data_IF_077685779038
#
_entry.id   IF_077685779038
#
_cell.length_a   1.000
_cell.length_b   1.000
_cell.length_c   1.000
_cell.angle_alpha   90.00
_cell.angle_beta   90.00
_cell.angle_gamma   90.00
#
_symmetry.space_group_name_H-M   'P 1'
#
loop_
_entity.id
_entity.type
_entity.pdbx_description
1 polymer ?
#
# COMPACT_ATOMS: atom_id res chain seq x y z
N UNK A 1 45.83 -24.37 30.96
CA UNK A 1 46.04 -23.67 29.32
C UNK A 1 44.70 -24.48 29.12
N UNK A 2 43.44 -23.95 28.87
CA UNK A 2 42.06 -24.01 28.61
C UNK A 2 42.88 -24.98 27.45
N UNK A 3 42.51 -26.09 27.09
CA UNK A 3 42.61 -27.35 25.76
C UNK A 3 41.84 -26.52 24.48
N UNK A 4 42.60 -26.98 23.46
CA UNK A 4 42.10 -26.34 21.96
C UNK A 4 40.48 -26.81 22.18
N UNK A 5 40.15 -27.91 22.25
CA UNK A 5 38.95 -28.30 22.17
C UNK A 5 37.83 -27.75 23.22
N UNK A 6 38.27 -27.50 23.85
CA UNK A 6 37.35 -26.33 25.18
C UNK A 6 37.44 -25.26 24.51
N UNK A 7 38.12 -24.77 23.90
CA UNK A 7 38.19 -23.04 22.66
C UNK A 7 37.18 -23.33 21.50
N UNK A 8 37.39 -24.32 21.03
CA UNK A 8 36.46 -25.07 20.23
C UNK A 8 34.62 -25.07 20.42
N UNK A 9 34.49 -25.87 21.32
CA UNK A 9 33.51 -25.79 21.73
C UNK A 9 32.81 -24.62 22.44
N UNK A 10 33.38 -23.68 23.19
CA UNK A 10 32.98 -22.53 23.53
C UNK A 10 32.61 -21.38 22.22
N UNK A 11 33.26 -21.44 21.31
CA UNK A 11 33.00 -21.08 20.07
C UNK A 11 32.05 -21.51 19.53
N UNK A 12 31.23 -22.70 19.12
CA UNK A 12 30.53 -23.72 18.92
C UNK A 12 29.33 -23.13 19.67
N UNK A 13 29.43 -23.33 21.16
CA UNK A 13 27.95 -22.92 21.92
C UNK A 13 27.75 -21.30 21.40
N UNK A 14 28.88 -20.50 21.20
CA UNK A 14 28.76 -19.13 21.51
C UNK A 14 27.89 -19.27 19.72
N UNK A 15 28.48 -19.33 18.83
CA UNK A 15 27.17 -19.98 17.63
C UNK A 15 26.06 -19.81 17.80
N UNK A 16 25.82 -21.14 18.18
CA UNK A 16 24.74 -21.38 18.40
C UNK A 16 23.87 -20.74 19.29
N UNK A 17 24.49 -20.64 20.19
CA UNK A 17 23.29 -18.69 20.97
C UNK A 17 22.98 -17.80 20.07
N UNK A 18 23.91 -17.47 19.39
CA UNK A 18 23.44 -16.67 18.58
C UNK A 18 22.41 -17.11 17.16
N UNK A 19 22.78 -18.31 16.41
CA UNK A 19 21.64 -18.44 15.51
C UNK A 19 19.98 -18.78 16.05
N UNK A 20 20.43 -19.06 17.45
CA UNK A 20 18.90 -19.22 17.91
C UNK A 20 17.96 -17.82 18.26
N UNK A 21 18.82 -17.02 18.88
CA UNK A 21 18.56 -16.09 19.06
C UNK A 21 18.04 -15.36 17.74
N UNK A 22 18.99 -15.24 16.12
CA UNK A 22 18.30 -15.00 15.49
C UNK A 22 16.92 -15.55 15.07
N UNK A 23 17.19 -17.07 14.78
CA UNK A 23 15.94 -17.41 14.51
C UNK A 23 14.64 -17.25 15.79
N UNK A 24 14.98 -16.91 16.62
CA UNK A 24 14.05 -15.94 17.46
C UNK A 24 13.29 -15.11 17.34
N UNK A 25 14.30 -14.13 16.93
CA UNK A 25 13.98 -13.07 16.60
C UNK A 25 12.96 -12.68 14.94
N UNK A 26 13.47 -13.41 14.51
CA UNK A 26 12.82 -13.81 12.68
C UNK A 26 11.00 -14.42 13.05
N UNK A 27 11.15 -15.78 14.11
CA UNK A 27 9.78 -16.14 14.27
C UNK A 27 8.94 -15.33 15.13
N UNK A 28 9.48 -14.22 15.81
CA UNK A 28 8.84 -13.39 16.74
C UNK A 28 8.14 -12.42 15.98
N UNK A 29 8.73 -11.85 14.90
CA UNK A 29 8.75 -10.50 13.44
C UNK A 29 7.68 -11.04 12.89
N UNK A 30 7.34 -12.26 12.12
CA UNK A 30 6.46 -13.12 11.75
C UNK A 30 4.79 -13.66 12.52
N UNK A 31 5.48 -13.72 13.80
CA UNK A 31 3.97 -14.14 14.77
C UNK A 31 3.61 -12.51 15.45
N UNK A 32 4.06 -11.54 15.60
CA UNK A 32 3.61 -10.16 15.40
C UNK A 32 2.89 -9.69 14.26
N UNK A 33 3.31 -10.17 13.10
CA UNK A 33 2.34 -9.63 12.03
C UNK A 33 1.36 -10.82 11.85
N UNK A 34 1.61 -11.88 12.12
CA UNK A 34 -0.12 -12.78 11.89
C UNK A 34 -0.82 -12.43 13.28
N UNK A 35 -0.79 -12.24 14.18
CA UNK A 35 -1.29 -11.46 15.45
C UNK A 35 -2.34 -10.29 15.07
N UNK A 36 -1.49 -9.43 14.60
CA UNK A 36 -1.63 -7.90 13.88
C UNK A 36 -3.10 -8.65 12.66
N UNK A 37 -3.02 -9.46 11.58
CA UNK A 37 -3.66 -10.09 10.65
C UNK A 37 -5.34 -10.26 11.37
N UNK A 38 -4.85 -11.21 12.49
CA UNK A 38 -5.58 -11.99 13.61
C UNK A 38 -6.63 -10.70 14.21
N UNK A 39 -6.07 -9.73 14.85
CA UNK A 39 -7.08 -8.97 15.44
C UNK A 39 -8.28 -8.29 14.76
N UNK A 40 -7.42 -7.60 13.46
CA UNK A 40 -8.48 -7.00 12.25
C UNK A 40 -9.00 -8.05 11.58
N UNK A 41 -9.74 -9.74 11.81
CA UNK A 41 -10.42 -10.21 11.31
C UNK A 41 -10.32 -10.52 9.85
N UNK A 42 -8.79 -10.52 9.75
CA UNK A 42 -8.02 -10.76 8.17
C UNK A 42 -7.75 -12.40 8.40
N UNK A 43 -8.68 -13.47 8.15
CA UNK A 43 -8.38 -15.16 7.99
C UNK A 43 -7.23 -14.52 6.95
N UNK A 44 -5.62 -14.84 7.85
CA UNK A 44 -4.75 -15.54 7.31
C UNK A 44 -3.63 -16.75 7.58
N UNK A 45 -3.88 -17.82 7.80
CA UNK A 45 -2.71 -19.16 7.71
C UNK A 45 -1.23 -18.39 7.76
N UNK A 46 -0.89 -18.58 9.31
CA UNK A 46 0.46 -18.46 9.49
C UNK A 46 1.87 -19.20 8.25
N UNK A 47 0.95 -20.25 7.35
CA UNK A 47 1.67 -20.97 6.08
C UNK A 47 1.42 -20.04 5.09
N UNK A 48 0.95 -19.05 5.41
CA UNK A 48 0.36 -18.15 4.09
C UNK A 48 1.37 -17.12 3.87
N UNK A 49 1.74 -16.69 5.12
CA UNK A 49 2.86 -15.89 5.70
C UNK A 49 3.98 -16.53 4.97
N UNK A 50 4.49 -17.49 4.83
CA UNK A 50 5.63 -18.09 5.03
C UNK A 50 5.94 -18.11 3.36
N UNK A 51 4.49 -18.44 2.65
CA UNK A 51 4.92 -18.88 1.58
C UNK A 51 5.16 -17.21 0.85
N UNK A 52 4.63 -16.44 1.13
CA UNK A 52 4.56 -15.45 0.62
C UNK A 52 6.11 -14.83 0.25
N UNK A 53 6.85 -14.52 1.32
CA UNK A 53 8.20 -14.89 1.58
C UNK A 53 9.05 -15.57 0.55
N UNK A 54 8.62 -17.05 0.44
CA UNK A 54 9.12 -17.97 -0.56
C UNK A 54 9.18 -17.44 -1.92
N UNK A 55 8.11 -16.54 -2.39
CA UNK A 55 7.72 -16.00 -3.27
C UNK A 55 8.02 -14.60 -3.34
N UNK A 56 9.01 -14.57 -2.56
CA UNK A 56 9.70 -12.95 -2.66
C UNK A 56 8.87 -11.65 -2.97
N UNK A 57 7.70 -12.20 -2.08
CA UNK A 57 6.64 -10.87 -1.41
C UNK A 57 6.97 -10.63 -0.53
N UNK A 58 6.92 -9.05 -0.09
CA UNK A 58 7.05 -8.60 1.14
C UNK A 58 5.92 -8.90 1.98
N UNK A 59 5.21 -9.70 3.10
CA UNK A 59 4.22 -10.12 3.43
C UNK A 59 3.43 -8.84 4.33
N UNK A 60 4.31 -8.01 4.71
CA UNK A 60 3.56 -6.79 5.52
C UNK A 60 2.96 -5.66 4.62
N UNK A 61 3.31 -5.74 3.79
CA UNK A 61 2.94 -4.47 2.41
C UNK A 61 1.57 -5.15 2.30
N UNK A 62 1.36 -6.41 1.95
CA UNK A 62 0.11 -7.24 1.74
C UNK A 62 -0.65 -7.25 3.01
N UNK A 63 0.07 -7.79 4.22
CA UNK A 63 -0.91 -7.91 5.32
C UNK A 63 -1.72 -6.67 5.60
N UNK A 64 -0.59 -5.02 5.75
CA UNK A 64 -1.39 -3.79 5.84
C UNK A 64 -2.22 -3.28 4.58
N UNK A 65 -1.84 -3.59 3.86
CA UNK A 65 -3.18 -3.54 2.65
C UNK A 65 -4.48 -3.88 2.75
N UNK A 66 -4.16 -5.12 3.26
CA UNK A 66 -5.47 -6.34 3.77
C UNK A 66 -6.69 -5.77 4.49
N UNK A 67 -5.61 -5.60 5.56
CA UNK A 67 -6.42 -4.78 6.97
C UNK A 67 -7.08 -3.62 6.55
N UNK A 68 -6.45 -2.37 6.09
CA UNK A 68 -6.88 -1.50 5.40
C UNK A 68 -7.86 -1.70 4.58
N UNK A 69 -8.24 -2.76 3.48
CA UNK A 69 -9.13 -2.89 2.83
C UNK A 69 -10.73 -3.40 3.67
N UNK A 70 -10.57 -4.00 4.79
CA UNK A 70 -11.36 -4.73 5.42
C UNK A 70 -11.86 -3.76 6.81
N UNK A 71 -11.05 -2.60 7.32
CA UNK A 71 -11.64 -1.91 7.90
C UNK A 71 -12.17 -0.83 7.07
N UNK A 72 -12.16 -0.48 6.04
CA UNK A 72 -12.96 0.38 5.17
C UNK A 72 -14.27 -0.34 4.60
N UNK A 73 -14.21 -1.46 4.82
CA UNK A 73 -15.64 -2.13 3.78
C UNK A 73 -15.18 -2.92 2.68
N UNK A 74 -14.34 -2.69 1.90
CA UNK A 74 -14.00 -3.04 1.10
C UNK A 74 -13.24 -4.61 1.19
N UNK A 75 -14.04 -5.46 1.00
CA UNK A 75 -13.96 -6.88 1.57
C UNK A 75 -13.62 -8.09 0.35
N UNK A 76 -13.93 -7.84 -0.59
CA UNK A 76 -13.78 -8.33 -2.14
C UNK A 76 -12.42 -8.48 -2.78
N UNK A 77 -11.22 -7.74 -2.33
CA UNK A 77 -10.40 -7.72 -2.49
C UNK A 77 -9.31 -9.24 -1.80
N UNK A 78 -9.22 -10.33 -2.37
CA UNK A 78 -8.51 -11.56 -2.47
C UNK A 78 -6.60 -11.08 -2.12
N UNK A 79 -6.04 -12.18 -1.07
CA UNK A 79 -4.86 -12.27 -0.70
C UNK A 79 -3.75 -12.20 -2.30
N UNK A 80 -4.32 -13.06 -2.87
CA UNK A 80 -4.00 -13.53 -4.32
C UNK A 80 -3.80 -12.32 -4.90
N UNK A 81 -4.88 -11.70 -5.18
CA UNK A 81 -4.62 -10.38 -6.23
C UNK A 81 -3.73 -9.57 -5.94
N UNK A 82 -3.47 -9.29 -4.44
CA UNK A 82 -2.92 -8.15 -3.48
C UNK A 82 -1.33 -9.20 -3.93
N UNK A 83 -0.92 -10.15 -3.57
CA UNK A 83 0.34 -10.71 -4.50
C UNK A 83 0.44 -10.65 -5.85
N UNK A 84 -0.50 -11.10 -6.74
CA UNK A 84 -0.49 -11.06 -8.43
C UNK A 84 -0.22 -9.24 -8.36
N UNK A 85 -0.87 -8.25 -7.91
CA UNK A 85 -0.14 -6.94 -8.66
C UNK A 85 0.59 -6.85 -7.65
N UNK A 86 1.64 -6.88 -6.31
CA UNK A 86 2.65 -6.97 -6.05
C UNK A 86 3.87 -7.31 -6.88
N UNK A 87 3.75 -8.70 -7.92
CA UNK A 87 4.55 -9.40 -8.61
C UNK A 87 4.62 -9.06 -9.78
N UNK A 88 3.45 -8.18 -9.89
CA UNK A 88 3.46 -7.10 -11.40
C UNK A 88 4.30 -5.91 -11.42
N UNK A 89 4.54 -5.72 -10.18
CA UNK A 89 5.83 -4.23 -10.01
C UNK A 89 4.15 -3.07 -9.65
N UNK A 90 3.51 -3.56 -9.29
CA UNK A 90 2.46 -2.35 -8.69
C UNK A 90 2.67 -2.10 -7.53
N UNK A 91 1.64 -0.77 -6.98
CA UNK A 91 2.18 -0.44 -5.32
C UNK A 91 0.93 -0.48 -5.25
N UNK A 92 0.61 -1.77 -4.47
CA UNK A 92 -0.61 -2.47 -3.60
C UNK A 92 -1.13 -1.23 -2.85
N UNK A 93 -0.09 -0.66 -1.84
CA UNK A 93 -0.21 0.03 -0.90
C UNK A 93 -1.27 1.41 -1.25
N UNK A 94 -0.77 1.85 -2.86
CA UNK A 94 -0.98 2.90 -3.02
C UNK A 94 -2.58 2.99 -4.00
N UNK A 95 -2.93 1.79 -4.54
CA UNK A 95 -4.23 1.20 -5.10
C UNK A 95 -5.21 1.21 -3.65
N UNK A 96 -4.65 0.39 -2.50
CA UNK A 96 -5.70 0.26 -1.90
C UNK A 96 -5.94 1.78 -1.15
N UNK A 97 -5.17 3.02 -0.99
CA UNK A 97 -5.66 4.19 -0.67
C UNK A 97 -6.64 4.80 -1.29
N UNK A 98 -6.14 4.29 -2.48
CA UNK A 98 -6.89 5.19 -4.03
C UNK A 98 -8.51 4.59 -3.08
N UNK A 99 -8.72 3.60 -3.49
CA UNK A 99 -10.18 2.74 -3.59
C UNK A 99 -10.79 2.86 -2.20
N UNK A 100 -9.93 2.92 -1.28
CA UNK A 100 -10.47 3.72 0.18
C UNK A 100 -11.06 5.57 0.45
N UNK A 101 -10.63 6.17 -0.79
CA UNK A 101 -10.75 7.48 -1.03
C UNK A 101 -11.45 7.48 -2.10
N UNK A 102 -11.87 6.79 -3.18
CA UNK A 102 -12.65 6.54 -3.69
C UNK A 102 -14.10 5.97 -3.05
N UNK A 103 -14.01 4.94 -2.60
CA UNK A 103 -15.59 4.49 -1.94
C UNK A 103 -16.20 5.52 -0.72
N UNK A 104 -14.95 6.54 -0.12
CA UNK A 104 -15.93 7.55 1.02
C UNK A 104 -16.52 8.63 0.14
N UNK A 105 -16.14 8.96 -1.03
CA UNK A 105 -16.45 9.88 -1.96
C UNK A 105 -17.76 9.33 -3.21
N UNK A 106 -18.22 7.91 -2.41
CA UNK A 106 -18.89 7.40 -3.07
C UNK A 106 -18.72 6.95 -4.83
N UNK A 107 -17.37 7.24 -5.44
CA UNK A 107 -17.05 6.72 -6.57
C UNK A 107 -16.49 5.53 -6.99
N UNK A 108 -17.55 4.42 -7.64
CA UNK A 108 -17.42 3.34 -8.01
C UNK A 108 -16.26 3.19 -9.13
N UNK A 109 -15.20 2.17 -8.41
CA UNK A 109 -14.07 1.51 -8.45
C UNK A 109 -13.74 0.48 -8.59
N UNK A 110 -14.26 -0.48 -8.91
CA UNK A 110 -13.47 -1.89 -8.84
C UNK A 110 -11.67 -2.13 -8.79
N UNK A 111 -10.99 -3.04 -8.13
CA UNK A 111 -10.25 -3.60 -7.84
C UNK A 111 -9.51 -3.83 -9.13
N UNK A 112 -10.11 -4.39 -10.12
CA UNK A 112 -9.18 -4.95 -11.27
C UNK A 112 -8.72 -3.28 -12.05
N UNK A 113 -9.81 -2.76 -12.10
CA UNK A 113 -9.51 -1.19 -12.84
C UNK A 113 -8.10 -0.57 -12.13
N UNK A 114 -8.75 -0.13 -11.02
CA UNK A 114 -7.68 0.58 -10.18
C UNK A 114 -6.38 -0.30 -10.63
N UNK A 115 -5.96 -1.76 -10.55
CA UNK A 115 -4.74 -2.02 -10.66
C UNK A 115 -3.89 -2.14 -12.15
N UNK A 116 -4.77 -1.80 -13.09
CA UNK A 116 -5.07 -1.67 -14.16
C UNK A 116 -4.06 -0.02 -14.65
N UNK A 117 -4.89 0.63 -13.79
CA UNK A 117 -4.60 2.01 -14.23
C UNK A 117 -3.05 2.32 -13.57
N UNK A 118 -2.74 1.67 -12.51
CA UNK A 118 -1.32 1.73 -11.51
C UNK A 118 -0.15 1.24 -12.48
N UNK A 119 -0.59 -0.16 -12.95
CA UNK A 119 0.25 -0.99 -13.98
C UNK A 119 0.25 -0.41 -15.43
N UNK A 120 -0.69 1.02 -15.61
CA UNK A 120 -0.67 1.91 -16.90
C UNK A 120 0.80 3.20 -16.40
N UNK A 121 1.31 3.10 -15.40
CA UNK A 121 1.79 4.50 -14.95
C UNK A 121 0.99 5.41 -14.44
N UNK A 122 0.11 5.19 -14.32
CA UNK A 122 -0.75 6.49 -13.49
C UNK A 122 -1.00 6.80 -12.43
N UNK A 123 -0.60 8.18 -11.84
CA UNK A 123 -1.13 8.48 -10.51
C UNK A 123 -2.62 8.20 -10.15
N UNK A 124 -2.71 6.93 -9.80
CA UNK A 124 -4.34 6.38 -9.67
C UNK A 124 -4.85 7.21 -8.39
N UNK A 125 -3.86 7.73 -6.91
CA UNK A 125 -4.27 8.54 -5.65
C UNK A 125 -4.68 9.80 -6.08
N UNK A 126 -3.85 10.53 -7.25
CA UNK A 126 -3.60 11.90 -7.26
C UNK A 126 -5.13 11.48 -8.12
N UNK A 127 -5.69 11.01 -9.21
CA UNK A 127 -6.60 11.43 -10.13
C UNK A 127 -8.01 11.23 -9.32
N UNK A 128 -8.09 9.57 -8.03
CA UNK A 128 -8.85 9.99 -7.03
C UNK A 128 -9.30 11.25 -6.05
N UNK A 129 -8.12 11.64 -5.62
CA UNK A 129 -8.07 13.17 -4.87
C UNK A 129 -8.46 14.01 -5.66
N UNK A 130 -8.27 14.34 -6.68
CA UNK A 130 -8.61 15.23 -7.44
C UNK A 130 -10.47 15.63 -7.55
N UNK A 131 -10.98 14.44 -8.00
CA UNK A 131 -12.41 13.64 -7.97
C UNK A 131 -13.29 14.19 -6.39
N UNK A 132 -12.55 13.63 -4.97
CA UNK A 132 -12.49 13.83 -3.98
C UNK A 132 -12.48 15.33 -3.31
N UNK A 133 -11.84 16.02 -3.47
CA UNK A 133 -11.40 17.55 -3.05
C UNK A 133 -10.94 18.39 -4.26
N UNK A 134 -12.31 18.31 -4.59
CA UNK A 134 -11.93 19.53 -5.88
C UNK A 134 -11.33 20.59 -5.72
N UNK A 135 -10.09 21.14 -6.88
CA UNK A 135 -9.92 22.45 -6.28
C UNK A 135 -10.52 23.45 -6.98
N UNK A 136 -11.10 24.19 -5.72
CA UNK A 136 -12.02 25.59 -6.56
C UNK A 136 -10.71 26.80 -6.45
N UNK A 137 -11.42 27.19 -7.77
CA UNK A 137 -10.74 28.15 -8.60
C UNK A 137 -11.50 29.75 -8.23
N UNK A 138 -11.39 30.69 -7.50
CA UNK A 138 -11.99 31.76 -7.30
C UNK A 138 -11.75 32.57 -8.46
N UNK A 139 -14.06 32.64 -8.42
CA UNK A 139 -13.20 33.87 -9.66
C UNK A 139 -12.75 35.17 -8.72
N UNK A 140 -12.02 36.00 -9.92
CA UNK A 140 -11.62 37.14 -9.88
C UNK A 140 -12.83 38.04 -9.34
N UNK A 141 -13.00 38.72 -8.41
CA UNK A 141 -14.19 39.67 -7.77
C UNK A 141 -13.92 40.96 -9.12
N UNK A 142 -15.26 41.62 -9.09
CA UNK A 142 -15.41 42.62 -9.89
C UNK A 142 -14.58 43.72 -10.25
N UNK A 143 -13.66 44.20 -9.08
CA UNK A 143 -12.96 45.47 -8.99
C UNK A 143 -11.37 44.95 -8.82
N UNK A 144 -11.43 43.64 -9.37
CA UNK A 144 -9.63 42.86 -9.71
C UNK A 144 -9.90 43.56 -11.72
N UNK A 145 -8.44 43.87 -12.25
CA UNK A 145 -8.70 44.34 -13.23
C UNK A 145 -8.62 43.47 -15.04
N UNK A 146 -9.00 42.27 -14.53
CA UNK A 146 -9.45 41.11 -14.84
C UNK A 146 -10.80 40.72 -14.68
N UNK A 147 -11.54 41.01 -15.93
CA UNK A 147 -13.15 40.94 -15.30
C UNK A 147 -13.84 39.63 -15.67
N UNK A 148 -12.88 38.39 -16.21
CA UNK A 148 -13.31 37.41 -16.56
C UNK A 148 -12.20 36.43 -16.00
N UNK A 149 -12.64 34.97 -15.90
CA UNK A 149 -11.84 33.87 -15.32
C UNK A 149 -11.65 33.17 -16.32
N UNK A 150 -10.29 33.30 -16.79
CA UNK A 150 -9.72 32.92 -18.79
C UNK A 150 -9.51 31.62 -18.33
N UNK A 151 -9.62 30.72 -18.92
CA UNK A 151 -9.35 29.27 -18.99
C UNK A 151 -8.67 29.17 -20.40
N UNK A 152 -7.65 28.63 -20.70
CA UNK A 152 -6.44 27.96 -22.10
C UNK A 152 -6.52 27.01 -22.02
N UNK A 153 -6.47 26.57 -23.12
CA UNK A 153 -6.59 25.13 -23.63
C UNK A 153 -5.34 25.29 -24.43
N UNK A 154 -4.91 23.63 -24.30
CA UNK A 154 -3.56 23.85 -25.27
C UNK A 154 -3.37 23.67 -26.32
N UNK A 155 -4.24 23.56 -26.92
CA UNK A 155 -4.66 24.56 -28.48
C UNK A 155 -4.77 25.58 -28.53
N UNK A 156 -4.53 27.29 -27.44
CA UNK A 156 -4.58 27.92 -27.57
C UNK A 156 -5.49 28.48 -27.14
N UNK A 157 -6.99 27.96 -27.56
CA UNK A 157 -8.23 28.49 -27.17
C UNK A 157 -8.81 28.97 -25.94
N UNK A 158 -8.90 30.47 -25.42
CA UNK A 158 -9.09 30.85 -24.08
C UNK A 158 -10.83 31.12 -24.14
N UNK A 159 -11.17 30.41 -23.29
CA UNK A 159 -12.14 30.18 -22.74
C UNK A 159 -12.92 31.44 -21.80
N UNK A 160 -13.40 32.65 -21.77
CA UNK A 160 -13.62 33.46 -20.40
C UNK A 160 -15.04 33.11 -20.00
N UNK A 161 -15.02 33.13 -18.17
CA UNK A 161 -16.64 32.93 -17.95
C UNK A 161 -16.87 33.94 -16.57
N UNK A 162 -17.77 34.22 -17.04
CA UNK A 162 -18.39 36.03 -16.14
C UNK A 162 -19.76 35.41 -15.59
N UNK A 163 -19.70 35.37 -13.92
CA UNK A 163 -20.59 35.10 -13.75
C UNK A 163 -21.57 36.22 -13.19
#
# INVERSE_FOLDING_TARGET
>A
MPTFWQIVLLLAVGLAVVFVIIFLAVFAMYFRLWLRAYFTRVWVSPFTLLFMSLRKVNPTAIIDAKIMSVQSGIRDISIRQLEAHYLAEGNVLRVVKALIAASRAKIKLDWNTAAAIDLAGRDLLEAVNTSVNPKVIDCPDQRTARATLDGVAKNGIQLKARA
#
